data_IF_073145281665
#
_entry.id   IF_073145281665
#
_cell.length_a   1.000
_cell.length_b   1.000
_cell.length_c   1.000
_cell.angle_alpha   90.00
_cell.angle_beta   90.00
_cell.angle_gamma   90.00
#
_symmetry.space_group_name_H-M   'P 1'
#
loop_
_entity.id
_entity.type
_entity.pdbx_description
1 polymer ?
#
# COMPACT_ATOMS: atom_id res chain seq x y z
N UNK A 1 15.63 -18.65 -16.81
CA UNK A 1 14.85 -19.01 -15.74
C UNK A 1 15.27 -17.18 -15.13
N UNK A 2 13.92 -16.72 -14.57
CA UNK A 2 14.35 -15.03 -14.42
C UNK A 2 14.11 -14.91 -12.55
N UNK A 3 15.03 -13.99 -12.10
CA UNK A 3 14.90 -13.52 -10.93
C UNK A 3 13.60 -13.02 -10.42
N UNK A 4 13.45 -13.86 -9.09
CA UNK A 4 12.14 -14.01 -8.45
C UNK A 4 12.47 -13.21 -7.03
N UNK A 5 11.46 -12.40 -6.43
CA UNK A 5 11.08 -11.75 -5.19
C UNK A 5 9.93 -11.74 -4.72
N UNK A 6 9.98 -12.01 -3.54
CA UNK A 6 8.63 -11.70 -2.75
C UNK A 6 8.62 -10.43 -1.64
N UNK A 7 7.64 -9.65 -2.31
CA UNK A 7 7.62 -7.71 -1.99
C UNK A 7 6.53 -8.04 -1.29
N UNK A 8 6.24 -6.37 -0.02
CA UNK A 8 5.24 -5.86 0.41
C UNK A 8 5.17 -4.23 0.11
N UNK A 9 4.10 -4.27 -0.52
CA UNK A 9 4.01 -2.32 0.02
C UNK A 9 2.90 -1.99 0.47
N UNK A 10 3.26 -1.38 1.37
CA UNK A 10 1.85 -0.71 2.38
C UNK A 10 1.88 0.86 1.74
N UNK A 11 0.54 0.99 1.88
CA UNK A 11 0.40 2.53 1.49
C UNK A 11 -0.62 2.92 2.36
N UNK A 12 -0.43 4.35 3.76
CA UNK A 12 -1.11 4.39 4.70
C UNK A 12 -1.54 5.65 4.46
N UNK A 13 -3.17 5.49 5.06
CA UNK A 13 -3.66 7.28 5.52
C UNK A 13 -4.59 7.59 5.95
N UNK A 14 -4.68 8.55 7.06
CA UNK A 14 -5.66 9.40 7.86
C UNK A 14 -7.01 8.91 7.61
N UNK A 15 -7.81 8.96 6.98
CA UNK A 15 -8.82 8.88 6.16
C UNK A 15 -9.16 8.04 5.24
N UNK A 16 -10.31 7.23 5.17
CA UNK A 16 -11.13 6.61 4.34
C UNK A 16 -11.12 6.91 3.19
N UNK A 17 -11.32 8.21 2.97
CA UNK A 17 -12.34 8.74 1.54
C UNK A 17 -10.91 8.77 0.55
N UNK A 18 -9.72 8.71 1.05
CA UNK A 18 -8.32 8.75 1.02
C UNK A 18 -7.80 7.35 0.33
N UNK A 19 -7.93 6.74 1.47
CA UNK A 19 -7.60 5.14 0.67
C UNK A 19 -8.35 4.35 -0.42
N UNK A 20 -9.81 5.34 -0.53
CA UNK A 20 -10.89 4.93 -1.62
C UNK A 20 -10.68 5.19 -2.98
N UNK A 21 -10.15 6.75 -2.75
CA UNK A 21 -9.78 7.89 -4.20
C UNK A 21 -8.29 7.27 -5.00
N UNK A 22 -7.33 6.38 -3.91
CA UNK A 22 -6.17 6.27 -4.44
C UNK A 22 -6.51 5.00 -5.11
N UNK A 23 -6.71 3.55 -4.40
CA UNK A 23 -7.63 2.42 -4.44
C UNK A 23 -8.65 2.44 -6.10
N UNK A 24 -9.75 3.81 -6.35
CA UNK A 24 -10.57 3.60 -7.43
C UNK A 24 -9.33 3.71 -8.08
N UNK A 25 -8.47 5.02 -8.84
CA UNK A 25 -7.78 5.63 -9.08
C UNK A 25 -6.91 4.44 -10.18
N UNK A 26 -6.43 3.57 -8.46
CA UNK A 26 -4.97 2.15 -9.15
C UNK A 26 -6.18 1.35 -10.03
N UNK A 27 -7.57 1.61 -9.32
CA UNK A 27 -7.98 -0.13 -9.96
C UNK A 27 -8.70 0.13 -12.03
N UNK A 28 -9.02 1.75 -11.75
CA UNK A 28 -8.95 2.63 -13.40
C UNK A 28 -8.07 1.84 -14.24
N UNK A 29 -7.14 1.72 -13.88
CA UNK A 29 -5.66 1.75 -14.88
C UNK A 29 -5.85 0.36 -15.86
N UNK A 30 -5.68 0.42 -16.75
CA UNK A 30 -5.92 -0.54 -17.44
C UNK A 30 -4.77 -1.79 -17.15
N UNK A 31 -3.49 -1.58 -17.03
CA UNK A 31 -2.86 -2.64 -16.32
C UNK A 31 -3.36 -2.90 -15.36
N UNK A 32 -3.67 -2.50 -14.20
CA UNK A 32 -4.31 -3.34 -13.01
C UNK A 32 -5.54 -4.27 -13.29
N UNK A 33 -6.49 -4.21 -14.44
CA UNK A 33 -7.37 -4.90 -14.91
C UNK A 33 -6.22 -5.88 -15.58
N UNK A 34 -5.53 -5.77 -16.70
CA UNK A 34 -4.60 -6.84 -17.25
C UNK A 34 -4.31 -7.90 -16.52
N UNK A 35 -3.67 -7.28 -15.68
CA UNK A 35 -2.79 -7.97 -14.66
C UNK A 35 -3.14 -8.65 -13.56
N UNK A 36 -4.63 -8.13 -13.22
CA UNK A 36 -5.37 -8.81 -12.43
C UNK A 36 -4.76 -8.47 -10.90
N UNK A 37 -4.17 -7.20 -10.55
CA UNK A 37 -3.01 -6.47 -9.81
C UNK A 37 -4.15 -6.48 -8.61
N UNK A 38 -5.60 -6.28 -8.51
CA UNK A 38 -6.19 -6.38 -7.20
C UNK A 38 -6.35 -7.55 -5.80
N UNK A 39 -5.94 -8.73 -6.78
CA UNK A 39 -6.07 -10.17 -5.99
C UNK A 39 -5.12 -10.48 -5.11
N UNK A 40 -3.81 -8.88 -5.65
CA UNK A 40 -2.69 -9.19 -4.54
C UNK A 40 -2.99 -7.73 -3.81
N UNK A 41 -3.89 -7.19 -3.53
CA UNK A 41 -4.45 -5.91 -2.78
C UNK A 41 -5.11 -6.39 -2.11
N UNK A 42 -4.78 -5.83 -0.31
CA UNK A 42 -5.67 -5.63 0.44
C UNK A 42 -5.64 -4.69 1.42
N UNK A 43 -6.33 -4.89 1.78
CA UNK A 43 -7.05 -3.78 2.64
C UNK A 43 -6.92 -3.85 4.07
N UNK A 44 -6.43 -2.55 5.00
CA UNK A 44 -6.58 -2.87 6.16
C UNK A 44 -7.24 -1.67 7.61
N UNK A 45 -7.66 -2.00 7.97
CA UNK A 45 -8.26 -0.60 9.01
C UNK A 45 -8.09 -1.14 10.10
N UNK A 46 -7.14 -0.26 10.67
CA UNK A 46 -6.38 -0.62 12.21
C UNK A 46 -7.21 0.63 12.94
N UNK A 47 -7.98 0.64 14.26
CA UNK A 47 -7.93 1.61 15.42
C UNK A 47 -6.39 1.49 16.06
N UNK A 48 -5.83 2.76 15.82
CA UNK A 48 -4.41 3.13 16.98
C UNK A 48 -5.02 4.05 17.87
N UNK A 49 -4.20 3.66 18.93
CA UNK A 49 -4.01 5.15 20.07
C UNK A 49 -2.90 6.01 20.48
N UNK A 50 -3.47 7.22 20.37
CA UNK A 50 -2.00 8.19 19.92
C UNK A 50 -2.69 9.63 21.38
N UNK A 51 -2.03 9.98 21.22
CA UNK A 51 -1.50 11.12 22.75
C UNK A 51 -3.11 11.73 22.44
N UNK A 52 -3.29 11.75 21.48
CA UNK A 52 -4.54 12.90 21.35
C UNK A 52 -6.01 11.97 20.80
N UNK A 53 -5.88 10.69 21.46
CA UNK A 53 -7.25 9.57 21.52
C UNK A 53 -6.73 8.87 20.25
N UNK A 54 -8.25 8.30 19.97
CA UNK A 54 -8.11 6.84 19.10
C UNK A 54 -7.96 7.93 17.47
N UNK A 55 -7.50 6.94 16.57
CA UNK A 55 -7.50 7.41 15.33
C UNK A 55 -7.44 6.15 14.33
N UNK A 56 -8.36 6.40 13.31
CA UNK A 56 -8.05 4.56 12.46
C UNK A 56 -7.10 5.40 11.40
N UNK A 57 -6.20 4.06 11.01
CA UNK A 57 -5.26 4.06 10.08
C UNK A 57 -5.79 2.94 9.26
N UNK A 58 -5.88 3.30 7.47
CA UNK A 58 -6.46 3.02 6.61
C UNK A 58 -5.35 2.56 5.78
N UNK A 59 -5.28 1.43 5.32
CA UNK A 59 -3.81 1.00 4.26
C UNK A 59 -4.26 -0.34 3.34
N UNK A 60 -3.79 0.24 2.28
CA UNK A 60 -3.58 -0.39 1.30
C UNK A 60 -1.91 -1.26 0.95
N UNK A 61 -2.27 -2.54 0.94
CA UNK A 61 -1.30 -3.75 1.07
C UNK A 61 -1.48 -4.37 0.22
N UNK A 62 -0.09 -4.37 -0.89
CA UNK A 62 0.14 -5.13 -1.90
C UNK A 62 1.09 -6.33 -1.32
N UNK A 63 0.86 -7.88 -2.07
CA UNK A 63 1.88 -8.54 -1.58
C UNK A 63 2.08 -9.26 -2.86
N UNK A 64 3.37 -9.63 -2.89
CA UNK A 64 3.82 -10.55 -3.97
C UNK A 64 4.84 -11.29 -3.88
N UNK A 65 4.11 -12.46 -4.23
CA UNK A 65 5.15 -14.42 -4.03
C UNK A 65 5.91 -13.93 -5.19
N UNK A 66 6.90 -14.54 -5.38
CA UNK A 66 7.78 -15.42 -6.47
C UNK A 66 7.48 -14.13 -8.11
N UNK A 67 7.65 -12.81 -6.81
CA UNK A 67 6.85 -11.71 -8.65
C UNK A 67 8.55 -11.64 -8.85
N UNK A 68 8.31 -11.27 -10.61
CA UNK A 68 9.43 -11.16 -11.53
C UNK A 68 9.79 -9.66 -11.61
N UNK A 69 10.18 -8.66 -10.23
CA UNK A 69 9.92 -7.61 -9.67
C UNK A 69 11.71 -7.20 -10.70
N UNK A 70 11.06 -6.36 -11.96
CA UNK A 70 12.32 -5.78 -12.75
C UNK A 70 11.78 -4.35 -13.17
N UNK A 71 12.26 -3.16 -12.23
CA UNK A 71 12.46 -2.21 -12.78
C UNK A 71 12.70 -1.70 -13.87
N UNK A 72 14.13 -1.73 -13.93
CA UNK A 72 15.36 -1.30 -14.99
C UNK A 72 16.13 -2.44 -15.32
N UNK A 73 15.44 -3.60 -16.14
CA UNK A 73 15.92 -4.19 -17.37
C UNK A 73 16.39 -3.40 -18.82
N UNK A 74 17.66 -4.06 -19.10
CA UNK A 74 17.95 -3.97 -20.48
C UNK A 74 16.82 -4.03 -21.46
N UNK A 75 15.45 -4.29 -20.95
CA UNK A 75 14.54 -4.49 -21.72
C UNK A 75 13.01 -3.53 -21.74
N UNK A 76 13.52 -3.07 -20.56
CA UNK A 76 12.83 -2.03 -19.70
C UNK A 76 11.89 -2.74 -18.14
N UNK A 77 11.41 -1.65 -17.79
CA UNK A 77 10.70 -2.35 -16.67
C UNK A 77 9.33 -3.00 -17.26
N UNK A 78 9.06 -4.19 -16.55
CA UNK A 78 7.59 -4.45 -16.35
C UNK A 78 6.41 -4.04 -16.40
N UNK A 79 5.65 -4.10 -16.98
CA UNK A 79 3.99 -2.98 -16.96
C UNK A 79 3.27 -3.22 -15.76
N UNK A 80 3.35 -4.85 -15.37
CA UNK A 80 2.93 -4.88 -14.07
C UNK A 80 3.52 -3.82 -12.85
N UNK A 81 4.96 -3.95 -13.04
CA UNK A 81 5.49 -3.17 -11.90
C UNK A 81 5.49 -2.00 -11.96
N UNK A 82 5.69 -1.02 -12.97
CA UNK A 82 5.29 0.14 -13.57
C UNK A 82 3.56 0.41 -12.99
N UNK A 83 2.65 -0.30 -12.87
CA UNK A 83 1.34 -0.44 -12.51
C UNK A 83 1.49 0.05 -11.08
N UNK A 84 2.14 -1.09 -10.34
CA UNK A 84 1.93 -1.21 -8.84
C UNK A 84 2.62 0.24 -8.44
N UNK A 85 3.97 0.51 -8.81
CA UNK A 85 5.01 1.58 -8.73
C UNK A 85 3.84 2.97 -8.86
N UNK A 86 2.57 3.03 -9.69
CA UNK A 86 2.10 4.04 -10.38
C UNK A 86 0.81 4.79 -8.85
N UNK A 87 1.17 3.50 -8.01
CA UNK A 87 0.14 3.94 -6.92
C UNK A 87 0.81 4.90 -6.01
N UNK A 88 2.23 4.41 -5.84
CA UNK A 88 3.02 5.97 -5.10
C UNK A 88 2.79 7.59 -5.55
N UNK A 89 2.94 7.31 -6.97
CA UNK A 89 2.96 8.64 -7.66
C UNK A 89 1.83 9.30 -8.01
N UNK A 90 0.51 8.72 -7.61
CA UNK A 90 -1.01 8.96 -7.21
C UNK A 90 -0.86 9.64 -5.75
N UNK A 91 -0.48 8.60 -5.06
CA UNK A 91 -0.19 9.53 -3.51
C UNK A 91 0.66 11.04 -3.54
N UNK A 92 1.36 10.79 -4.31
CA UNK A 92 2.36 12.40 -4.37
C UNK A 92 1.53 13.46 -4.61
N UNK A 93 0.67 12.94 -5.96
CA UNK A 93 -0.16 13.95 -7.20
C UNK A 93 -1.25 14.67 -5.57
N UNK A 94 -1.68 13.56 -5.45
CA UNK A 94 -2.75 13.83 -4.67
C UNK A 94 -2.60 14.70 -2.95
N UNK A 95 -1.36 14.57 -2.87
CA UNK A 95 -0.90 15.13 -1.64
C UNK A 95 -0.83 16.31 -2.22
N UNK A 96 -0.16 16.75 -3.09
CA UNK A 96 0.76 17.98 -4.22
C UNK A 96 -0.34 19.01 -4.28
N UNK A 97 -1.98 18.37 -4.88
CA UNK A 97 -2.82 18.61 -5.25
C UNK A 97 -3.86 19.10 -4.33
N UNK A 98 -4.07 18.41 -3.20
CA UNK A 98 -5.10 18.32 -2.24
C UNK A 98 -4.40 18.57 -0.54
N UNK A 99 -3.16 18.37 -0.58
CA UNK A 99 -2.77 18.13 1.14
C UNK A 99 -3.19 16.63 1.51
N UNK A 100 -3.47 15.69 0.85
CA UNK A 100 -3.74 14.08 1.42
C UNK A 100 -2.20 13.89 1.76
N UNK A 101 -2.10 13.47 3.23
CA UNK A 101 -1.09 12.96 3.77
C UNK A 101 -1.27 11.30 3.48
N UNK A 102 0.06 10.84 3.23
CA UNK A 102 0.27 9.42 3.14
C UNK A 102 1.32 8.66 3.69
N UNK A 103 1.85 7.78 4.37
CA UNK A 103 3.16 7.11 3.94
C UNK A 103 3.24 5.97 3.26
N UNK A 104 4.00 5.71 2.81
CA UNK A 104 4.46 4.61 1.51
C UNK A 104 6.07 3.80 2.17
N UNK A 105 5.78 2.10 2.14
CA UNK A 105 6.73 1.43 2.42
C UNK A 105 6.67 0.23 1.97
N UNK A 106 8.02 -0.17 1.03
CA UNK A 106 8.01 -0.96 0.69
C UNK A 106 9.41 -1.69 0.82
N UNK A 107 9.06 -3.54 0.99
CA UNK A 107 9.91 -4.27 1.25
C UNK A 107 10.13 -5.31 0.36
N UNK A 108 10.96 -5.87 -0.15
CA UNK A 108 11.77 -6.36 -1.13
C UNK A 108 12.70 -7.74 -0.52
N UNK A 109 12.30 -8.88 -0.96
CA UNK A 109 13.35 -10.46 -0.12
C UNK A 109 13.58 -10.81 -1.80
N UNK A 110 14.79 -11.00 -1.87
CA UNK A 110 15.40 -11.78 -3.24
C UNK A 110 15.34 -12.71 -3.42
N UNK A 111 16.08 -14.00 -3.96
CA UNK A 111 16.23 -15.36 -4.07
C UNK A 111 17.94 -15.37 -3.37
N UNK A 112 18.62 -14.46 -3.38
CA UNK A 112 20.48 -14.27 -3.11
C UNK A 112 19.87 -13.99 -1.38
N UNK A 113 20.97 -14.39 -0.47
CA UNK A 113 20.96 -14.20 0.36
C UNK A 113 21.44 -12.84 0.82
N UNK A 114 20.53 -11.99 1.79
CA UNK A 114 20.95 -10.94 1.90
C UNK A 114 20.56 -9.41 0.89
N UNK A 115 19.75 -10.03 -0.31
CA UNK A 115 18.83 -9.15 -0.82
C UNK A 115 17.94 -8.56 -0.86
N UNK A 116 17.71 -7.67 0.21
CA UNK A 116 16.58 -7.06 1.00
C UNK A 116 16.93 -5.72 0.39
N UNK A 117 15.65 -4.91 -0.15
CA UNK A 117 15.45 -3.68 -0.54
C UNK A 117 14.23 -3.43 0.28
N UNK A 118 14.44 -2.15 0.44
CA UNK A 118 13.65 -1.27 1.89
C UNK A 118 13.60 0.06 0.93
N UNK A 119 12.27 0.90 1.08
CA UNK A 119 11.97 1.65 0.57
C UNK A 119 10.99 2.99 0.89
N UNK A 120 10.54 3.87 1.65
CA UNK A 120 10.03 4.66 2.17
C UNK A 120 10.06 5.92 1.63
N UNK A 121 8.33 6.49 2.32
CA UNK A 121 8.33 8.08 2.04
C UNK A 121 7.42 8.34 2.30
N UNK A 122 7.05 9.70 2.81
CA UNK A 122 5.97 9.96 3.09
C UNK A 122 5.64 11.41 3.05
N UNK A 123 4.50 11.96 3.60
CA UNK A 123 4.00 13.43 3.32
C UNK A 123 4.69 14.47 4.16
N UNK A 124 5.63 15.28 3.94
CA UNK A 124 6.42 16.26 4.73
C UNK A 124 5.01 17.34 5.75
N UNK A 125 4.48 16.54 6.75
CA UNK A 125 3.74 16.74 7.50
C UNK A 125 3.30 15.87 8.58
N UNK A 126 2.87 16.55 10.09
CA UNK A 126 2.43 15.56 11.23
C UNK A 126 1.55 14.75 10.91
N UNK A 127 0.55 14.52 10.05
CA UNK A 127 0.43 13.50 9.94
C UNK A 127 0.86 12.43 9.38
N UNK A 128 1.58 13.03 7.99
CA UNK A 128 3.04 12.14 7.27
C UNK A 128 3.64 10.88 8.21
N UNK A 129 4.44 12.26 8.73
CA UNK A 129 5.18 11.54 10.27
C UNK A 129 4.60 10.63 11.00
N UNK A 130 3.20 10.33 11.65
CA UNK A 130 2.42 9.78 12.43
C UNK A 130 1.72 8.45 11.42
N UNK A 131 1.70 8.13 10.43
CA UNK A 131 1.27 7.61 9.61
C UNK A 131 2.81 6.64 9.21
N UNK A 132 3.97 7.25 9.07
CA UNK A 132 5.44 6.42 8.87
C UNK A 132 5.84 5.93 10.29
N UNK A 133 5.48 6.14 11.23
CA UNK A 133 5.65 5.95 12.48
C UNK A 133 5.08 4.31 12.78
N UNK A 134 3.52 4.35 12.39
CA UNK A 134 2.75 3.63 12.48
C UNK A 134 3.58 2.32 11.57
N UNK A 135 3.75 2.85 10.16
CA UNK A 135 3.97 1.51 9.38
C UNK A 135 4.96 1.22 10.17
N UNK A 136 6.41 1.75 10.73
CA UNK A 136 7.63 1.16 11.04
C UNK A 136 7.14 0.42 12.41
N UNK A 137 6.39 0.54 13.16
CA UNK A 137 5.62 -0.34 14.19
C UNK A 137 5.01 -1.71 13.89
N UNK A 138 4.75 -1.74 12.09
CA UNK A 138 3.82 -2.63 11.76
C UNK A 138 4.70 -3.66 10.71
N UNK A 139 5.66 -2.85 9.83
CA UNK A 139 6.21 -3.44 9.29
C UNK A 139 7.68 -4.42 10.28
N UNK A 140 8.15 -3.66 11.58
CA UNK A 140 8.91 -4.92 11.90
C UNK A 140 8.60 -5.93 12.54
N UNK A 141 6.96 -6.48 12.00
CA UNK A 141 6.29 -7.44 12.55
C UNK A 141 6.43 -8.05 10.97
N UNK A 142 6.82 -7.64 9.91
CA UNK A 142 7.09 -8.58 8.70
C UNK A 142 8.04 -8.99 8.48
N UNK A 143 9.60 -8.75 8.82
CA UNK A 143 10.87 -9.56 8.50
C UNK A 143 10.41 -10.28 8.25
N UNK A 144 9.68 -11.31 8.79
CA UNK A 144 8.94 -13.10 8.06
C UNK A 144 7.97 -12.58 7.23
N UNK A 145 7.89 -12.81 6.06
CA UNK A 145 6.59 -12.67 4.71
C UNK A 145 4.73 -13.30 5.95
N UNK A 146 5.34 -13.76 7.24
CA UNK A 146 4.34 -14.47 8.42
C UNK A 146 3.27 -13.11 8.63
N UNK A 147 2.65 -12.49 8.00
CA UNK A 147 1.85 -11.23 7.93
C UNK A 147 0.48 -11.51 9.12
N UNK A 148 0.80 -10.55 10.43
CA UNK A 148 -0.41 -9.98 11.06
C UNK A 148 -0.86 -8.91 11.33
N UNK A 149 -1.40 -8.68 10.18
CA UNK A 149 -1.89 -7.39 9.83
C UNK A 149 -3.51 -7.82 10.41
N UNK A 150 -3.89 -7.51 11.32
CA UNK A 150 -5.44 -8.01 12.21
C UNK A 150 -6.34 -7.44 11.13
N UNK A 151 -7.06 -7.91 10.25
CA UNK A 151 -8.29 -7.62 9.75
C UNK A 151 -7.97 -7.16 8.15
N UNK A 152 -6.93 -7.87 7.64
CA UNK A 152 -6.88 -8.28 6.01
C UNK A 152 -7.80 -8.44 5.27
N UNK A 153 -8.86 -7.49 4.28
CA UNK A 153 -9.95 -7.68 3.65
C UNK A 153 -9.40 -7.91 1.95
N UNK A 154 -10.08 -8.57 1.35
CA UNK A 154 -9.76 -8.39 -0.05
C UNK A 154 -10.70 -7.29 -0.42
N UNK A 155 -10.00 -6.45 -1.80
CA UNK A 155 -10.70 -4.94 -2.20
C UNK A 155 -12.03 -5.11 -2.37
N UNK A 156 -12.46 -6.17 -2.69
CA UNK A 156 -14.34 -6.39 -3.00
C UNK A 156 -14.72 -6.11 -1.30
N UNK A 157 -14.34 -6.78 -0.53
CA UNK A 157 -14.68 -7.25 1.08
C UNK A 157 -14.24 -5.40 1.80
N UNK A 158 -13.10 -4.67 1.52
CA UNK A 158 -13.28 -3.57 1.95
C UNK A 158 -13.90 -2.43 1.04
N UNK A 159 -14.27 -2.76 -0.28
CA UNK A 159 -14.86 -1.73 -0.91
C UNK A 159 -16.31 -1.18 -0.32
N UNK A 160 -17.12 -2.85 -0.47
CA UNK A 160 -17.99 -2.74 0.23
C UNK A 160 -18.12 -2.28 1.80
N UNK A 161 -17.09 -2.78 3.00
CA UNK A 161 -17.40 -1.85 4.10
C UNK A 161 -17.32 -0.48 4.28
N UNK A 162 -16.08 -0.05 3.12
CA UNK A 162 -16.33 1.56 2.99
C UNK A 162 -17.14 2.69 2.62
N UNK A 163 -18.66 1.34 1.81
CA UNK A 163 -19.35 2.33 1.51
C UNK A 163 -20.63 2.03 2.57
N UNK A 164 -21.11 0.82 2.85
CA UNK A 164 -22.11 0.68 3.97
C UNK A 164 -21.88 1.66 5.40
N UNK A 165 -20.54 2.22 5.49
CA UNK A 165 -20.36 3.05 6.89
C UNK A 165 -20.80 4.19 6.85
N UNK A 166 -20.82 4.82 5.17
CA UNK A 166 -21.19 6.33 4.80
C UNK A 166 -23.24 6.30 5.27
N UNK A 167 -23.58 5.13 4.69
CA UNK A 167 -25.28 5.38 4.59
C UNK A 167 -25.50 5.31 5.87
N UNK A 168 -25.03 5.27 7.11
CA UNK A 168 -25.87 5.54 8.55
C UNK A 168 -25.30 6.71 9.58
N UNK A 169 -24.64 8.02 8.66
CA UNK A 169 -24.45 8.79 9.01
C UNK A 169 -25.03 10.06 8.56
N UNK A 170 -26.57 9.99 7.95
CA UNK A 170 -27.98 10.69 7.06
C UNK A 170 -28.90 10.65 8.21
#
# INVERSE_FOLDING_TARGET
MGYRSDLVIVHSFMHKSHAREILTAFTLDKRCQEYDLTRHLKISCDETHTADGKRDVYSLVFVGEQWKWYEDSALGAYEDVKCINSMLDLCKDFNKERGIPYAYKFLRIGEEDGDVERREDSSQCKHGEFLEDYQESSAYIHTTIEQDFRNLKSVSEGLTELQEKENVNE
#
